data_IF_278333456381
#
_entry.id   IF_278333456381
#
_cell.length_a   1.000
_cell.length_b   1.000
_cell.length_c   1.000
_cell.angle_alpha   90.00
_cell.angle_beta   90.00
_cell.angle_gamma   90.00
#
_symmetry.space_group_name_H-M   'P 1'
#
loop_
_entity.id
_entity.type
_entity.pdbx_description
1 polymer ?
#
# COMPACT_ATOMS: atom_id res chain seq x y z
N UNK A 1 -6.56 15.76 6.10
CA UNK A 1 -5.92 14.58 7.33
C UNK A 1 -4.39 15.44 7.56
N UNK A 2 -3.58 15.34 8.13
CA UNK A 2 -2.34 15.31 8.26
C UNK A 2 -1.24 14.42 8.54
N UNK A 3 -0.16 14.19 8.59
CA UNK A 3 1.04 13.41 8.54
C UNK A 3 0.90 13.03 10.58
N UNK A 4 0.71 14.13 11.09
CA UNK A 4 0.73 13.74 12.77
C UNK A 4 -0.68 12.94 13.48
N UNK A 5 -1.70 13.50 12.40
CA UNK A 5 -3.34 12.71 13.21
C UNK A 5 -3.26 11.09 12.91
N UNK A 6 -2.34 11.18 11.26
CA UNK A 6 -2.13 9.44 10.98
C UNK A 6 -1.03 8.62 11.92
N UNK A 7 -0.03 9.62 12.57
CA UNK A 7 0.82 8.51 13.44
C UNK A 7 0.03 8.45 14.85
N UNK A 8 -0.44 9.54 14.91
CA UNK A 8 -1.21 9.16 16.34
C UNK A 8 -1.97 8.27 16.15
N UNK A 9 -2.82 8.15 15.15
CA UNK A 9 -3.83 7.15 14.97
C UNK A 9 -3.30 5.62 15.24
N UNK A 10 -1.59 5.54 14.44
CA UNK A 10 -1.53 4.33 15.30
C UNK A 10 -1.05 3.69 16.58
N UNK A 11 -1.33 4.80 17.15
CA UNK A 11 -1.16 3.68 18.71
C UNK A 11 0.33 3.41 18.93
N UNK A 12 0.87 4.17 18.53
CA UNK A 12 2.00 3.59 18.49
C UNK A 12 2.93 2.80 20.10
N UNK A 13 3.56 1.81 20.64
CA UNK A 13 4.13 1.73 22.07
C UNK A 13 5.41 3.37 21.98
N UNK A 14 5.64 3.62 23.56
CA UNK A 14 6.32 4.47 23.35
C UNK A 14 7.87 3.36 23.39
N UNK A 15 7.81 2.57 23.96
CA UNK A 15 8.59 1.25 23.93
C UNK A 15 9.36 0.91 22.56
N UNK A 16 8.36 1.07 21.47
CA UNK A 16 8.97 1.22 20.14
C UNK A 16 9.12 2.08 19.62
N UNK A 17 9.05 3.65 19.68
CA UNK A 17 10.18 4.70 19.37
C UNK A 17 11.19 4.67 19.46
N UNK A 18 11.91 5.14 18.18
CA UNK A 18 13.02 4.94 17.69
C UNK A 18 13.11 6.78 17.37
N UNK A 19 12.28 7.32 16.21
CA UNK A 19 12.09 8.56 15.77
C UNK A 19 13.52 9.23 15.30
N UNK A 20 14.34 8.58 14.31
CA UNK A 20 15.79 9.07 14.10
C UNK A 20 15.36 9.24 12.42
N UNK A 21 16.76 10.15 11.93
CA UNK A 21 16.43 10.64 10.63
C UNK A 21 17.29 9.36 9.93
N UNK A 22 16.92 8.77 8.78
CA UNK A 22 17.51 7.78 8.12
C UNK A 22 18.40 8.59 6.88
N UNK A 23 19.69 8.04 7.11
CA UNK A 23 20.80 8.89 5.66
C UNK A 23 20.40 8.08 4.01
N UNK A 24 19.58 8.75 3.26
CA UNK A 24 19.27 8.55 1.88
C UNK A 24 20.25 7.60 1.59
N UNK A 25 21.59 7.36 1.78
CA UNK A 25 22.67 6.72 1.24
C UNK A 25 22.41 5.39 1.45
N UNK A 26 22.00 4.58 2.91
CA UNK A 26 21.25 3.44 3.25
C UNK A 26 21.01 2.70 1.77
N UNK A 27 19.53 3.82 1.61
CA UNK A 27 18.96 3.74 -0.15
C UNK A 27 19.48 3.52 -1.55
N UNK A 28 20.41 4.30 -1.30
CA UNK A 28 21.21 4.12 -2.62
C UNK A 28 22.06 3.20 -2.76
N UNK A 29 22.91 2.56 -1.33
CA UNK A 29 23.66 1.31 -1.43
C UNK A 29 22.75 0.41 -1.76
N UNK A 30 21.42 0.01 -0.97
CA UNK A 30 20.50 -1.13 -0.86
C UNK A 30 19.32 -1.50 -1.79
N UNK A 31 19.01 -0.26 -2.34
CA UNK A 31 17.46 0.12 -2.78
C UNK A 31 17.76 0.37 -4.14
N UNK A 32 19.38 1.32 -5.35
CA UNK A 32 18.78 1.46 -6.27
C UNK A 32 20.36 1.03 -7.11
N UNK A 33 18.99 0.10 -7.94
CA UNK A 33 19.77 -0.74 -9.07
C UNK A 33 20.22 0.13 -10.19
N UNK A 34 19.54 0.98 -10.55
CA UNK A 34 20.18 2.11 -11.50
C UNK A 34 20.45 3.54 -11.65
N UNK A 35 21.40 3.71 -12.15
CA UNK A 35 21.61 5.19 -12.10
C UNK A 35 20.59 6.45 -11.83
N UNK A 36 19.39 6.14 -12.74
CA UNK A 36 18.30 6.44 -12.72
C UNK A 36 17.63 6.32 -11.21
N UNK A 37 17.45 5.31 -10.81
CA UNK A 37 17.23 5.46 -9.36
C UNK A 37 17.53 6.09 -8.75
N UNK A 38 18.96 5.80 -8.84
CA UNK A 38 19.74 6.84 -7.72
C UNK A 38 19.80 8.11 -7.68
N UNK A 39 19.27 8.91 -9.07
CA UNK A 39 18.81 10.38 -9.32
C UNK A 39 17.44 10.23 -8.56
N UNK A 40 16.89 9.74 -8.92
CA UNK A 40 15.37 9.34 -8.35
C UNK A 40 15.08 9.95 -6.75
N UNK A 41 16.20 9.13 -6.39
CA UNK A 41 16.05 8.80 -4.51
C UNK A 41 16.93 10.51 -4.16
N UNK A 42 17.95 10.69 -4.97
CA UNK A 42 18.54 11.96 -4.56
C UNK A 42 17.52 13.22 -4.62
N UNK A 43 17.06 13.47 -5.45
CA UNK A 43 16.21 14.39 -6.34
C UNK A 43 14.85 14.53 -5.99
N UNK A 44 14.20 13.40 -5.66
CA UNK A 44 12.94 13.56 -5.12
C UNK A 44 12.52 13.03 -3.46
N UNK A 45 13.44 12.73 -2.90
CA UNK A 45 13.44 12.14 -1.66
C UNK A 45 14.01 13.68 -0.64
N UNK A 46 13.33 14.30 -0.02
CA UNK A 46 13.64 15.06 0.71
C UNK A 46 14.68 14.97 2.35
N UNK A 47 13.96 13.76 2.44
CA UNK A 47 13.69 13.50 4.09
C UNK A 47 13.11 11.78 4.31
N UNK A 48 13.85 10.97 5.74
CA UNK A 48 13.26 9.63 5.60
C UNK A 48 13.35 9.73 6.97
N UNK A 49 12.28 9.27 8.12
CA UNK A 49 12.39 9.07 8.91
C UNK A 49 11.90 7.58 9.96
N UNK A 50 12.47 7.21 10.66
CA UNK A 50 11.95 6.09 11.12
C UNK A 50 11.47 6.45 12.53
N UNK A 51 10.41 6.15 12.34
CA UNK A 51 9.47 6.49 13.52
C UNK A 51 9.02 5.55 15.09
N UNK A 52 9.34 3.89 13.91
CA UNK A 52 8.57 2.84 15.34
C UNK A 52 9.23 1.62 14.85
N UNK A 53 10.02 0.87 15.89
CA UNK A 53 10.22 -0.41 15.28
C UNK A 53 9.52 -1.29 15.96
N UNK A 54 8.33 -1.88 15.92
CA UNK A 54 7.70 -3.37 16.48
C UNK A 54 8.42 -4.84 16.25
N UNK A 55 8.61 -4.67 17.76
CA UNK A 55 9.17 -6.08 17.90
C UNK A 55 8.59 -6.72 19.13
N UNK A 56 8.90 -8.31 19.12
CA UNK A 56 8.27 -8.68 20.54
C UNK A 56 8.71 -7.99 21.85
N UNK A 57 9.57 -7.56 21.99
CA UNK A 57 10.30 -6.51 23.23
C UNK A 57 9.40 -5.31 23.64
N UNK A 58 9.07 -4.32 21.87
CA UNK A 58 8.52 -2.88 22.42
C UNK A 58 6.84 -3.12 22.45
N UNK A 59 6.27 -3.95 21.45
CA UNK A 59 5.05 -4.14 21.20
C UNK A 59 4.32 -5.60 22.11
N UNK A 60 4.79 -6.36 22.23
CA UNK A 60 4.31 -7.91 23.10
C UNK A 60 3.69 -8.53 22.08
N UNK A 61 3.68 -8.41 20.84
CA UNK A 61 3.29 -9.17 19.74
C UNK A 61 4.02 -10.29 19.18
N UNK A 62 4.34 -11.80 19.14
CA UNK A 62 4.98 -12.64 19.03
C UNK A 62 5.97 -12.49 17.47
N UNK A 63 6.79 -12.77 16.99
CA UNK A 63 7.26 -12.74 15.81
C UNK A 63 6.89 -14.14 15.10
N UNK A 64 6.77 -13.62 13.89
CA UNK A 64 6.65 -15.03 13.02
C UNK A 64 7.93 -15.74 12.38
N UNK A 65 8.57 -16.61 12.07
CA UNK A 65 9.33 -17.17 11.43
C UNK A 65 8.81 -18.47 10.88
N UNK A 66 9.24 -18.53 9.50
CA UNK A 66 9.12 -19.75 9.03
C UNK A 66 9.75 -19.90 8.17
N UNK A 67 9.61 -21.46 6.85
CA UNK A 67 10.34 -21.40 5.30
C UNK A 67 10.08 -20.20 4.49
N UNK A 68 9.23 -19.80 4.87
CA UNK A 68 8.20 -18.71 3.49
C UNK A 68 9.18 -17.66 4.13
N UNK A 69 8.79 -16.41 5.78
CA UNK A 69 8.16 -15.35 6.14
C UNK A 69 9.27 -14.99 7.26
N UNK A 70 9.74 -14.11 7.22
CA UNK A 70 10.17 -13.67 8.58
C UNK A 70 9.77 -12.58 8.40
N UNK A 71 8.99 -12.52 10.22
CA UNK A 71 8.41 -11.18 10.27
C UNK A 71 9.32 -10.82 12.01
N UNK A 72 10.09 -10.47 12.34
CA UNK A 72 11.04 -10.20 13.33
C UNK A 72 11.00 -8.87 13.84
N UNK A 73 10.56 -8.00 13.11
CA UNK A 73 10.31 -6.84 13.47
C UNK A 73 9.09 -6.10 12.24
N UNK A 74 8.89 -4.94 12.36
CA UNK A 74 8.13 -4.48 11.80
C UNK A 74 8.29 -2.89 12.04
N UNK A 75 9.02 -2.14 10.93
CA UNK A 75 9.38 -0.72 11.10
C UNK A 75 7.66 -0.28 10.42
N UNK A 76 7.55 1.65 11.04
CA UNK A 76 7.34 2.65 10.75
C UNK A 76 7.98 3.62 10.39
N UNK A 77 7.72 3.87 9.10
CA UNK A 77 8.66 5.07 8.46
C UNK A 77 8.00 6.33 8.03
N UNK A 78 8.80 7.57 8.00
CA UNK A 78 7.98 8.67 7.11
C UNK A 78 9.20 8.84 5.72
N UNK A 79 8.56 9.16 5.19
CA UNK A 79 9.18 9.50 3.77
C UNK A 79 8.31 10.71 3.26
N UNK A 80 8.96 11.78 3.24
CA UNK A 80 8.88 13.18 2.98
C UNK A 80 9.39 13.50 1.32
N UNK A 81 8.73 13.77 0.16
CA UNK A 81 8.88 13.59 -1.11
C UNK A 81 9.20 15.28 -1.44
N UNK A 82 9.86 15.47 -2.19
CA UNK A 82 9.72 17.04 -3.02
C UNK A 82 8.73 16.96 -4.07
N UNK A 83 8.23 17.86 -4.31
CA UNK A 83 7.81 18.59 -5.31
C UNK A 83 7.80 17.58 -7.04
N UNK A 84 7.08 17.03 -7.63
CA UNK A 84 7.09 16.44 -8.71
C UNK A 84 7.75 14.92 -8.73
N UNK A 85 8.09 14.82 -7.41
CA UNK A 85 9.41 13.23 -7.60
C UNK A 85 8.02 12.18 -7.98
N UNK A 86 8.58 11.18 -8.63
CA UNK A 86 7.52 9.66 -8.81
C UNK A 86 7.60 8.96 -7.54
N UNK A 87 6.82 9.17 -6.96
CA UNK A 87 6.28 8.87 -5.55
C UNK A 87 6.11 7.11 -6.07
N UNK A 88 5.58 6.64 -6.85
CA UNK A 88 5.24 4.91 -6.95
C UNK A 88 6.43 4.26 -7.09
N UNK A 89 7.87 4.93 -7.66
CA UNK A 89 8.94 4.37 -7.64
C UNK A 89 9.81 4.55 -6.51
N UNK A 90 9.54 4.95 -5.99
CA UNK A 90 10.40 5.53 -4.58
C UNK A 90 9.78 5.06 -4.10
N UNK A 91 8.55 4.98 -3.51
CA UNK A 91 7.84 3.79 -2.81
C UNK A 91 8.34 2.44 -2.91
N UNK A 92 7.99 1.87 -4.53
CA UNK A 92 9.07 0.55 -4.67
C UNK A 92 10.05 0.08 -4.22
N UNK A 93 11.56 1.37 -4.29
CA UNK A 93 12.61 1.11 -4.17
C UNK A 93 12.97 1.09 -2.58
N UNK A 94 11.87 1.79 -1.77
CA UNK A 94 12.28 2.13 -0.32
C UNK A 94 11.85 0.78 0.60
N UNK A 95 10.81 -0.08 -0.23
CA UNK A 95 10.41 -1.74 0.17
C UNK A 95 11.32 -2.45 -0.15
N UNK A 96 11.66 -2.47 -1.21
CA UNK A 96 12.67 -3.33 -1.86
C UNK A 96 14.21 -3.09 -0.89
N UNK A 97 14.40 -2.05 -0.58
CA UNK A 97 15.81 -1.71 0.09
C UNK A 97 15.65 -2.22 1.54
N UNK A 98 14.58 -1.73 2.15
CA UNK A 98 14.19 -2.78 3.55
C UNK A 98 14.28 -4.21 3.99
N UNK A 99 14.74 -4.90 4.35
CA UNK A 99 14.61 -6.37 4.26
C UNK A 99 13.63 -6.86 5.36
N UNK A 100 13.21 -5.77 6.26
CA UNK A 100 11.32 -6.19 6.97
C UNK A 100 10.61 -5.56 6.27
N UNK A 101 9.19 -6.30 6.67
CA UNK A 101 7.81 -5.12 6.57
C UNK A 101 8.07 -3.97 7.10
N UNK A 102 7.52 -2.94 6.15
CA UNK A 102 7.55 -1.25 6.69
C UNK A 102 5.88 -1.11 6.41
N UNK A 103 5.44 -0.40 7.47
CA UNK A 103 4.65 0.50 7.38
C UNK A 103 5.00 2.01 6.81
N UNK A 104 4.75 2.51 6.08
CA UNK A 104 5.54 3.62 4.95
C UNK A 104 4.55 4.87 5.06
N UNK A 105 4.63 5.97 5.80
CA UNK A 105 3.62 7.67 5.03
C UNK A 105 4.78 7.60 4.33
N UNK A 106 4.00 8.21 3.13
CA UNK A 106 4.35 9.03 2.38
C UNK A 106 3.80 10.55 2.21
N UNK A 107 4.65 11.62 2.26
CA UNK A 107 4.12 12.95 2.28
C UNK A 107 4.83 13.31 0.91
N UNK A 108 3.92 14.47 0.18
CA UNK A 108 4.74 14.80 -1.01
C UNK A 108 3.45 16.44 -1.19
N UNK A 109 3.89 17.66 -0.60
CA UNK A 109 3.26 18.80 -0.94
C UNK A 109 2.15 18.41 0.57
N UNK A 110 1.27 18.48 0.47
CA UNK A 110 -0.28 18.58 0.93
C UNK A 110 -0.95 17.19 0.97
N UNK A 111 -0.29 16.20 -0.51
CA UNK A 111 -0.93 14.73 -0.32
C UNK A 111 -0.33 13.80 0.69
N UNK A 112 -1.18 12.70 1.38
CA UNK A 112 -0.23 11.94 2.51
C UNK A 112 -0.65 10.53 1.93
N UNK A 113 0.25 9.54 1.76
CA UNK A 113 -0.28 8.20 1.24
C UNK A 113 0.31 7.19 2.22
N UNK A 114 -0.44 5.97 2.55
CA UNK A 114 0.60 5.13 3.48
C UNK A 114 0.50 4.01 2.24
N UNK A 115 1.39 3.32 2.27
CA UNK A 115 1.77 2.06 1.55
C UNK A 115 3.01 0.94 2.35
N UNK A 116 2.20 -0.26 2.29
CA UNK A 116 1.95 -1.52 2.84
C UNK A 116 2.88 -2.60 1.79
N UNK A 117 3.92 -3.57 2.14
CA UNK A 117 3.98 -4.59 1.56
C UNK A 117 5.00 -5.53 2.02
N UNK A 118 4.16 -7.30 1.66
CA UNK A 118 4.40 -8.23 2.66
C UNK A 118 6.41 -8.24 1.63
N UNK A 119 6.65 -9.35 3.05
CA UNK A 119 7.81 -9.89 2.29
C UNK A 119 8.19 -11.39 2.96
N UNK A 120 8.60 -11.72 1.95
CA UNK A 120 9.21 -13.51 1.85
C UNK A 120 10.61 -13.64 1.49
N UNK A 121 11.25 -14.72 2.01
CA UNK A 121 12.53 -15.38 1.12
C UNK A 121 12.63 -15.72 0.00
N UNK A 122 13.48 -15.17 -0.62
CA UNK A 122 13.92 -15.55 -1.76
C UNK A 122 13.72 -17.03 -2.07
N UNK A 123 13.37 -17.29 -3.23
CA UNK A 123 13.38 -18.88 -3.73
C UNK A 123 14.44 -19.35 -3.60
N UNK A 124 15.83 -18.48 -4.61
CA UNK A 124 16.98 -18.86 -4.74
C UNK A 124 18.23 -18.50 -4.07
N UNK A 125 17.99 -17.98 -3.38
CA UNK A 125 18.97 -16.85 -2.25
C UNK A 125 18.42 -16.81 -1.11
N UNK A 126 19.40 -17.89 -0.27
CA UNK A 126 18.50 -18.15 1.21
C UNK A 126 18.61 -16.86 2.56
N UNK A 127 19.78 -15.99 2.02
CA UNK A 127 19.29 -14.74 2.85
C UNK A 127 18.81 -13.66 2.40
N UNK A 128 17.88 -13.75 1.08
CA UNK A 128 17.73 -12.17 0.55
C UNK A 128 15.91 -12.58 0.79
N UNK A 129 15.39 -11.18 1.01
CA UNK A 129 14.38 -10.71 1.44
C UNK A 129 13.80 -10.11 -0.21
N UNK A 130 12.89 -10.18 -0.60
CA UNK A 130 11.97 -9.71 -1.24
C UNK A 130 10.67 -9.47 -1.32
N UNK A 131 10.01 -8.84 -1.93
CA UNK A 131 8.65 -8.22 -1.99
C UNK A 131 7.94 -9.33 -2.39
N UNK A 132 6.50 -9.95 -1.43
CA UNK A 132 5.50 -10.55 -2.03
C UNK A 132 4.17 -9.94 -2.44
N UNK A 133 4.03 -9.66 -3.76
CA UNK A 133 3.53 -8.97 -4.19
C UNK A 133 3.69 -7.57 -4.47
N UNK A 134 3.17 -6.83 -5.17
CA UNK A 134 3.12 -5.35 -4.93
C UNK A 134 2.57 -4.60 -4.05
N UNK A 135 3.31 -3.58 -3.54
CA UNK A 135 2.81 -2.68 -2.52
C UNK A 135 1.45 -2.19 -2.78
N UNK A 136 0.53 -2.24 -1.84
CA UNK A 136 -0.39 -1.37 -1.75
C UNK A 136 -0.33 -0.27 -0.84
N UNK A 137 -0.85 0.70 -1.90
CA UNK A 137 -0.50 2.50 -1.64
C UNK A 137 -1.74 2.68 -1.77
N UNK A 138 -2.55 3.71 -0.86
CA UNK A 138 -3.53 4.11 -0.85
C UNK A 138 -3.73 5.81 -0.04
N UNK A 139 -4.32 6.61 -0.96
CA UNK A 139 -4.50 7.73 -0.93
C UNK A 139 -5.23 7.98 1.07
N UNK A 140 -4.29 8.57 2.17
CA UNK A 140 -4.77 8.50 3.07
C UNK A 140 -5.81 10.06 3.40
N UNK A 141 -5.78 11.07 2.57
CA UNK A 141 -6.99 11.53 2.53
C UNK A 141 -8.11 11.29 1.62
N UNK A 142 -9.23 10.82 2.28
CA UNK A 142 -10.39 10.55 1.60
C UNK A 142 -11.52 11.44 2.04
N UNK A 143 -11.93 11.58 0.72
CA UNK A 143 -13.41 12.63 0.94
C UNK A 143 -14.44 11.62 2.28
N UNK A 144 -14.93 12.58 2.69
CA UNK A 144 -16.13 11.85 3.83
C UNK A 144 -15.99 11.79 5.35
N UNK A 145 -16.24 12.11 6.25
CA UNK A 145 -15.70 12.40 7.39
C UNK A 145 -15.61 11.16 8.50
N UNK A 146 -16.64 9.59 7.51
CA UNK A 146 -17.50 8.96 8.36
C UNK A 146 -15.78 7.89 8.04
N UNK A 147 -16.28 7.79 7.13
CA UNK A 147 -14.60 6.81 6.02
C UNK A 147 -13.25 7.70 6.97
N UNK A 148 -13.02 8.41 6.65
CA UNK A 148 -11.70 8.83 7.40
C UNK A 148 -11.96 8.66 8.83
N UNK A 149 -12.45 8.43 9.90
CA UNK A 149 -13.19 8.31 11.21
C UNK A 149 -12.71 6.95 11.21
N UNK A 150 -13.23 5.63 10.87
CA UNK A 150 -13.43 4.37 10.79
C UNK A 150 -12.19 4.13 10.28
N UNK A 151 -11.12 4.66 9.11
CA UNK A 151 -10.47 4.21 8.48
C UNK A 151 -8.54 4.34 9.93
N UNK A 152 -8.92 5.78 10.74
CA UNK A 152 -8.33 6.33 11.69
C UNK A 152 -8.33 5.10 12.85
N UNK A 153 -9.34 4.62 13.08
CA UNK A 153 -9.64 3.90 14.49
C UNK A 153 -9.38 2.31 13.94
N UNK A 154 -9.18 1.77 12.54
CA UNK A 154 -9.02 0.83 12.35
C UNK A 154 -7.57 0.86 12.28
N UNK A 155 -6.75 2.05 11.95
CA UNK A 155 -4.73 2.19 12.42
C UNK A 155 -4.75 1.57 13.86
N UNK A 156 -5.85 1.42 14.64
CA UNK A 156 -4.88 1.48 15.98
C UNK A 156 -4.22 0.21 16.14
N UNK A 157 -3.16 -0.10 16.86
CA UNK A 157 -2.23 -0.83 17.01
C UNK A 157 -3.36 -1.92 18.13
N UNK A 158 -3.54 -1.44 18.71
CA UNK A 158 -4.40 -2.04 20.37
C UNK A 158 -5.28 -2.58 19.36
N UNK A 159 -6.16 -2.79 18.33
CA UNK A 159 -7.13 -3.50 17.21
C UNK A 159 -6.58 -4.42 16.45
N UNK A 160 -5.55 -4.51 15.99
CA UNK A 160 -5.22 -5.21 15.25
C UNK A 160 -4.92 -6.84 15.78
N UNK A 161 -5.13 -8.00 15.30
CA UNK A 161 -4.60 -9.24 15.56
C UNK A 161 -3.02 -8.97 16.04
N UNK A 162 -2.93 -9.87 16.79
CA UNK A 162 -1.91 -10.06 17.77
C UNK A 162 -1.14 -11.22 17.92
N UNK A 163 -1.67 -12.41 17.22
CA UNK A 163 -1.07 -13.63 17.65
C UNK A 163 0.71 -13.33 16.80
N UNK A 164 0.58 -12.71 16.00
CA UNK A 164 1.97 -12.16 15.48
C UNK A 164 2.45 -11.16 14.55
N UNK A 165 3.44 -10.88 14.74
CA UNK A 165 3.85 -9.68 13.72
C UNK A 165 3.09 -9.42 12.14
N UNK A 166 3.33 -10.61 11.76
CA UNK A 166 2.66 -11.02 10.52
C UNK A 166 1.41 -10.77 10.27
N UNK A 167 0.33 -11.21 11.24
CA UNK A 167 -0.89 -11.35 11.41
C UNK A 167 -1.71 -9.73 11.40
N UNK A 168 -0.51 -9.09 12.67
CA UNK A 168 0.06 -7.27 13.06
C UNK A 168 -0.70 -6.41 11.19
N UNK A 169 0.87 -7.18 10.67
CA UNK A 169 0.61 -6.31 9.32
C UNK A 169 -0.39 -6.54 8.75
N UNK A 170 -0.87 -7.84 8.21
CA UNK A 170 -1.66 -8.23 7.54
C UNK A 170 -3.20 -7.41 7.69
N UNK A 171 -3.34 -7.07 9.16
CA UNK A 171 -4.46 -6.31 9.59
C UNK A 171 -4.16 -4.66 9.35
N UNK A 172 -3.02 -4.16 9.04
CA UNK A 172 -2.87 -2.64 8.16
C UNK A 172 -2.82 -3.23 7.13
N UNK A 173 -2.80 -3.89 6.09
CA UNK A 173 -2.70 -4.12 4.95
C UNK A 173 -4.16 -4.22 4.34
N UNK A 174 -5.07 -5.38 5.37
CA UNK A 174 -6.54 -4.98 5.73
C UNK A 174 -7.03 -3.47 5.24
N UNK A 175 -6.78 -3.19 5.94
CA UNK A 175 -7.13 -1.20 6.38
C UNK A 175 -7.15 -1.11 5.60
N UNK A 176 -5.42 -0.88 4.68
CA UNK A 176 -5.26 -0.12 3.74
C UNK A 176 -6.40 -0.60 2.59
N UNK A 177 -6.21 -2.03 2.04
CA UNK A 177 -7.52 -2.33 1.03
C UNK A 177 -9.05 -2.15 1.25
N UNK A 178 -9.12 -1.76 2.61
CA UNK A 178 -10.83 -1.73 2.88
C UNK A 178 -10.83 0.25 2.34
N UNK A 179 -9.94 0.89 2.54
CA UNK A 179 -9.75 2.08 2.35
C UNK A 179 -9.89 2.58 0.77
N UNK A 180 -9.10 2.06 0.33
CA UNK A 180 -9.19 1.74 -1.43
C UNK A 180 -10.46 1.40 -1.75
N UNK A 181 -11.34 0.07 -0.92
CA UNK A 181 -12.41 -0.39 -1.01
C UNK A 181 -13.34 0.84 -1.24
N UNK A 182 -13.56 1.69 0.02
CA UNK A 182 -14.30 3.01 0.12
C UNK A 182 -14.25 3.73 -0.56
N UNK A 183 -12.81 4.15 -1.14
CA UNK A 183 -13.71 4.78 -2.01
C UNK A 183 -14.05 4.55 -3.45
N UNK A 184 -14.06 3.58 -3.78
CA UNK A 184 -14.63 2.69 -4.98
C UNK A 184 -16.30 2.87 -4.38
N UNK A 185 -16.75 2.51 -3.17
CA UNK A 185 -18.08 2.06 -2.90
C UNK A 185 -18.96 2.97 -1.84
N UNK A 186 -17.77 4.35 -1.49
CA UNK A 186 -18.57 4.92 -0.67
C UNK A 186 -18.97 4.35 0.85
N UNK A 187 -18.08 3.03 1.31
CA UNK A 187 -18.25 2.72 2.99
C UNK A 187 -17.20 1.88 3.08
N UNK A 188 -16.91 1.95 3.94
CA UNK A 188 -15.60 1.71 4.76
C UNK A 188 -15.82 0.27 5.74
N UNK A 189 -15.35 -0.74 5.28
CA UNK A 189 -15.51 -1.97 6.29
C UNK A 189 -14.61 -2.93 6.15
N UNK A 190 -13.40 -3.36 7.12
CA UNK A 190 -12.60 -4.62 7.46
C UNK A 190 -13.43 -5.59 6.63
N UNK A 191 -12.56 -6.84 6.53
CA UNK A 191 -12.96 -8.42 6.18
C UNK A 191 -12.98 -8.68 7.69
N UNK A 192 -13.95 -10.09 7.68
CA UNK A 192 -14.74 -10.54 8.98
C UNK A 192 -13.77 -12.03 8.89
N UNK A 193 -12.79 -12.38 7.31
CA UNK A 193 -12.41 -13.58 7.45
C UNK A 193 -11.47 -12.96 6.09
N UNK A 194 -10.20 -14.42 6.52
CA UNK A 194 -9.21 -14.52 5.21
C UNK A 194 -9.87 -14.70 3.62
N UNK A 195 -10.75 -15.31 3.47
CA UNK A 195 -11.59 -15.80 2.36
C UNK A 195 -11.61 -14.22 1.64
N UNK A 196 -12.76 -13.26 2.25
CA UNK A 196 -13.61 -12.53 2.53
C UNK A 196 -11.73 -11.09 1.87
N UNK A 197 -11.04 -10.94 2.86
CA UNK A 197 -9.45 -10.17 2.33
C UNK A 197 -9.26 -10.53 1.33
N UNK A 198 -9.26 -11.75 0.97
CA UNK A 198 -8.61 -12.21 -0.25
C UNK A 198 -9.54 -12.21 -1.70
N UNK A 199 -10.68 -12.20 -1.77
CA UNK A 199 -11.78 -11.81 -2.29
C UNK A 199 -11.65 -10.26 -2.60
N UNK A 200 -11.44 -9.33 -1.76
CA UNK A 200 -11.08 -7.67 -1.99
C UNK A 200 -10.30 -7.75 -2.51
N UNK A 201 -9.18 -8.40 -2.03
CA UNK A 201 -7.81 -7.84 -2.88
C UNK A 201 -7.54 -8.57 -4.31
N UNK A 202 -8.00 -9.57 -4.65
CA UNK A 202 -8.66 -9.64 -6.29
C UNK A 202 -9.41 -8.47 -6.75
N UNK A 203 -10.67 -8.71 -6.55
CA UNK A 203 -11.40 -7.30 -6.70
C UNK A 203 -10.83 -6.29 -7.21
N UNK A 204 -9.71 -5.57 -5.98
CA UNK A 204 -9.25 -4.38 -6.23
C UNK A 204 -7.90 -4.65 -7.26
N UNK A 205 -7.27 -5.84 -7.08
CA UNK A 205 -6.44 -5.81 -8.43
C UNK A 205 -7.21 -5.89 -9.79
N UNK A 206 -7.92 -6.68 -9.78
CA UNK A 206 -8.82 -6.61 -11.32
C UNK A 206 -9.61 -5.42 -11.65
N UNK A 207 -9.87 -4.75 -10.58
CA UNK A 207 -10.36 -3.04 -11.20
C UNK A 207 -9.22 -2.06 -11.42
N UNK A 208 -7.76 -1.98 -10.91
CA UNK A 208 -6.83 -1.45 -11.23
C UNK A 208 -6.62 -1.79 -12.58
N UNK A 209 -6.14 -3.49 -12.90
CA UNK A 209 -6.33 -3.64 -14.07
C UNK A 209 -7.20 -3.53 -15.20
N UNK A 210 -8.38 -3.67 -15.34
CA UNK A 210 -9.30 -3.42 -16.31
C UNK A 210 -9.71 -1.75 -16.36
N UNK A 211 -9.15 -0.57 -15.46
CA UNK A 211 -9.13 0.26 -15.73
C UNK A 211 -8.17 1.13 -16.27
N UNK A 212 -6.95 -0.08 -16.07
CA UNK A 212 -5.40 0.64 -17.32
C UNK A 212 -5.78 0.09 -18.73
N UNK A 213 -6.62 -1.05 -18.73
CA UNK A 213 -6.83 -1.91 -20.64
C UNK A 213 -7.43 -0.54 -20.57
N UNK A 214 -8.80 -0.23 -20.10
CA UNK A 214 -9.67 1.23 -20.48
C UNK A 214 -8.79 2.12 -21.15
N UNK A 215 -8.19 2.58 -20.27
CA UNK A 215 -7.21 3.96 -20.51
C UNK A 215 -6.52 3.76 -21.36
N UNK A 216 -6.02 2.71 -22.06
CA UNK A 216 -5.55 2.53 -23.32
C UNK A 216 -5.86 2.42 -24.77
N UNK A 217 -7.02 1.57 -24.51
CA UNK A 217 -8.09 1.34 -25.59
C UNK A 217 -8.34 3.01 -25.68
N UNK A 218 -9.17 4.04 -24.74
CA UNK A 218 -9.24 5.26 -25.13
C UNK A 218 -8.15 5.78 -25.60
N UNK A 219 -7.02 5.90 -25.44
CA UNK A 219 -5.83 6.76 -26.08
C UNK A 219 -5.37 5.74 -27.58
N UNK A 220 -6.11 4.45 -27.58
CA UNK A 220 -5.61 4.29 -29.21
C UNK A 220 -6.93 4.35 -29.90
N UNK A 221 -8.13 4.61 -29.07
CA UNK A 221 -9.60 4.75 -30.18
C UNK A 221 -9.56 6.17 -30.33
N UNK A 222 -8.89 7.51 -30.13
CA UNK A 222 -8.68 9.15 -30.30
C UNK A 222 -7.63 8.52 -30.98
N UNK A 223 -6.60 8.12 -31.53
CA UNK A 223 -5.73 7.90 -32.44
C UNK A 223 -6.24 7.44 -33.93
N UNK A 224 -7.18 6.68 -33.64
CA UNK A 224 -7.55 5.91 -34.84
C UNK A 224 -8.37 6.77 -36.03
N UNK A 225 -7.93 6.79 -37.01
CA UNK A 225 -8.25 7.31 -38.37
C UNK A 225 -9.34 6.90 -38.97
N UNK A 226 -9.35 5.13 -38.82
CA UNK A 226 -10.55 4.71 -39.48
C UNK A 226 -11.44 4.87 -38.50
N UNK A 227 -12.76 4.97 -38.77
CA UNK A 227 -14.02 5.02 -38.10
C UNK A 227 -14.57 3.78 -37.92
N UNK A 228 -14.19 2.49 -38.56
CA UNK A 228 -14.31 0.78 -38.78
C UNK A 228 -13.73 0.49 -37.39
N UNK A 229 -12.24 1.00 -36.95
CA UNK A 229 -11.24 0.45 -36.14
C UNK A 229 -12.01 1.32 -34.56
N UNK A 230 -12.38 2.75 -34.68
CA UNK A 230 -12.87 3.49 -33.21
C UNK A 230 -13.94 2.69 -33.25
N UNK A 231 -15.32 2.05 -33.74
CA UNK A 231 -15.83 1.18 -33.58
C UNK A 231 -15.73 0.11 -32.77
N UNK A 232 -15.03 -0.78 -33.42
CA UNK A 232 -13.96 -1.84 -33.01
C UNK A 232 -13.52 -1.55 -31.19
N UNK A 233 -12.86 -0.37 -31.00
CA UNK A 233 -12.35 -0.17 -29.73
C UNK A 233 -13.59 0.37 -28.86
N UNK A 234 -14.20 0.94 -29.30
CA UNK A 234 -15.54 1.55 -28.32
C UNK A 234 -16.31 0.64 -28.01
N UNK A 235 -16.52 -0.71 -28.47
CA UNK A 235 -16.92 -1.92 -28.58
C UNK A 235 -16.62 -2.68 -27.32
N UNK A 236 -15.04 -2.86 -27.51
CA UNK A 236 -14.20 -3.32 -26.55
C UNK A 236 -14.31 -2.68 -25.16
N UNK A 237 -14.23 -1.40 -25.49
CA UNK A 237 -14.24 -0.41 -24.19
C UNK A 237 -15.53 -0.22 -23.62
N UNK A 238 -16.97 -0.52 -24.16
CA UNK A 238 -17.94 -0.74 -23.42
C UNK A 238 -18.13 -2.39 -22.62
N UNK A 239 -17.42 -3.75 -22.99
CA UNK A 239 -17.37 -4.60 -22.77
C UNK A 239 -16.21 -4.43 -20.88
N UNK A 240 -15.48 -3.90 -21.42
CA UNK A 240 -14.72 -3.66 -20.27
C UNK A 240 -15.06 -2.95 -19.17
N UNK A 241 -15.79 -2.21 -19.41
CA UNK A 241 -16.47 -1.32 -18.58
C UNK A 241 -17.98 -1.87 -17.94
N UNK A 242 -18.52 -3.13 -18.56
CA UNK A 242 -19.09 -3.80 -17.94
C UNK A 242 -18.93 -4.66 -16.72
N UNK A 243 -17.62 -5.12 -17.08
CA UNK A 243 -16.62 -6.22 -16.54
C UNK A 243 -16.32 -5.76 -14.82
N UNK A 244 -15.91 -4.00 -15.08
CA UNK A 244 -15.27 -3.15 -14.09
C UNK A 244 -16.76 -2.84 -13.23
N UNK A 245 -18.07 -2.95 -13.95
CA UNK A 245 -18.48 -2.60 -13.08
C UNK A 245 -19.15 -4.06 -12.00
N UNK A 246 -19.22 -5.12 -12.83
CA UNK A 246 -19.51 -6.19 -12.07
C UNK A 246 -18.14 -6.71 -11.01
N UNK A 247 -17.04 -6.59 -11.10
CA UNK A 247 -15.95 -6.31 -10.20
C UNK A 247 -16.30 -5.81 -9.09
N UNK A 248 -16.29 -4.26 -9.27
CA UNK A 248 -17.09 -3.47 -8.43
C UNK A 248 -18.26 -3.79 -7.65
N UNK A 249 -18.91 -4.79 -8.01
CA UNK A 249 -20.06 -5.23 -6.87
C UNK A 249 -19.56 -5.86 -6.02
N UNK A 250 -18.07 -6.70 -6.72
CA UNK A 250 -18.18 -7.70 -5.01
C UNK A 250 -17.11 -6.89 -4.04
N UNK A 251 -17.11 -5.57 -4.19
CA UNK A 251 -16.41 -4.46 -2.98
C UNK A 251 -17.68 -4.38 -1.92
N UNK A 252 -18.59 -4.07 -2.88
CA UNK A 252 -19.97 -3.80 -1.82
C UNK A 252 -19.87 -4.42 -0.61
N UNK A 253 -20.06 -3.75 0.64
CA UNK A 253 -20.30 -4.33 1.79
C UNK A 253 -22.19 -5.58 1.98
N UNK A 254 -21.37 -6.75 2.23
CA UNK A 254 -22.99 -7.10 1.93
C UNK A 254 -24.26 -6.89 2.99
N UNK A 255 -25.36 -6.48 2.94
CA UNK A 255 -25.78 -6.00 3.64
C UNK A 255 -26.89 -6.76 4.54
N UNK A 256 -26.57 -7.06 5.64
CA UNK A 256 -26.93 -8.41 6.57
C UNK A 256 -28.54 -8.79 6.01
N UNK A 257 -29.02 -9.40 6.08
CA UNK A 257 -30.72 -9.49 5.47
C UNK A 257 -31.30 -9.48 6.95
#
# INVERSE_FOLDING_TARGET
>A
MTAQALIAALNLPAAARVDQRVPKKLLLEHGAPTASDKRLINDGIEAIHWLAALKPATCGVPELRDDVRDYLEVAVLRMTLRDGAKQARLIELLHRAIPYPVLLLVQQGDSLALSLAHKRKALREADKVVLDGEPVTVDAQVAGSDIQTAFLQALDLARLPRTSLHALYQGWLDTAEALQAATLTGAFTLPDSAERAQQRRSALQATVALQGKISELRRAAAKASQLARQVELNLEIQRLQAELAAVRTQLLPRMLA
#
